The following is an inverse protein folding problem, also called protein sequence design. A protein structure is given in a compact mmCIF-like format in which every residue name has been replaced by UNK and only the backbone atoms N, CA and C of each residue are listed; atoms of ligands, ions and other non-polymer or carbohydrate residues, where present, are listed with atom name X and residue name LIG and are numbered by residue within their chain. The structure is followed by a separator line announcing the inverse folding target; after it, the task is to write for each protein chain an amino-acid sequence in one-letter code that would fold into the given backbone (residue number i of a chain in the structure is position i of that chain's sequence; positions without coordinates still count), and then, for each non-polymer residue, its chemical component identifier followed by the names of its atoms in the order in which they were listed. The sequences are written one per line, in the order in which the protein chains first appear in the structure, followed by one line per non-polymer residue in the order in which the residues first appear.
data_IF_777393153837
#
_entry.id   IF_777393153837
#
_cell.length_a   1.000
_cell.length_b   1.000
_cell.length_c   1.000
_cell.angle_alpha   90.00
_cell.angle_beta   90.00
_cell.angle_gamma   90.00
#
_symmetry.space_group_name_H-M   'P 1'
#
loop_
_entity.id
_entity.type
_entity.pdbx_description
1 polymer ?
#
# COMPACT_ATOMS: atom_id res chain seq x y z
N UNK A 1 -45.33 60.33 -44.35
CA UNK A 1 -44.77 60.31 -43.09
C UNK A 1 -44.84 59.10 -42.84
N UNK A 2 -43.36 58.60 -42.74
CA UNK A 2 -42.62 57.46 -42.15
C UNK A 2 -41.50 57.50 -41.16
N UNK A 3 -42.09 56.68 -40.34
CA UNK A 3 -41.27 56.83 -38.75
C UNK A 3 -40.36 55.57 -38.90
N UNK A 4 -39.47 56.11 -38.69
CA UNK A 4 -38.23 55.64 -38.28
C UNK A 4 -37.93 54.87 -36.72
N UNK A 5 -38.25 53.58 -36.68
CA UNK A 5 -37.79 53.33 -35.16
C UNK A 5 -36.32 52.75 -35.16
N UNK A 6 -36.05 53.06 -33.87
CA UNK A 6 -34.57 53.42 -33.85
C UNK A 6 -34.35 52.24 -32.85
N UNK A 7 -33.11 51.22 -33.17
CA UNK A 7 -33.57 49.60 -32.03
C UNK A 7 -31.48 49.96 -31.27
N UNK A 8 -32.09 49.92 -30.41
CA UNK A 8 -30.80 50.48 -29.08
C UNK A 8 -30.20 48.61 -28.89
N UNK A 9 -28.46 48.77 -29.74
CA UNK A 9 -28.17 47.44 -29.09
C UNK A 9 -27.68 47.86 -27.89
N UNK A 10 -28.51 46.71 -26.63
CA UNK A 10 -27.58 46.59 -26.12
C UNK A 10 -26.22 45.47 -25.39
N UNK A 11 -25.18 46.20 -24.90
CA UNK A 11 -24.24 45.73 -25.04
C UNK A 11 -23.90 44.49 -23.63
N UNK A 12 -23.88 43.44 -23.90
CA UNK A 12 -23.78 42.65 -22.47
C UNK A 12 -22.40 42.55 -21.66
N UNK A 13 -22.12 43.42 -20.75
CA UNK A 13 -20.96 42.94 -20.18
C UNK A 13 -20.94 41.80 -19.08
N UNK A 14 -20.01 40.56 -19.90
CA UNK A 14 -19.62 39.72 -18.86
C UNK A 14 -18.49 40.10 -17.91
N UNK A 15 -18.83 39.65 -16.96
CA UNK A 15 -18.15 39.95 -15.60
C UNK A 15 -17.18 38.39 -15.86
N UNK A 16 -15.51 39.33 -15.83
CA UNK A 16 -14.56 38.20 -16.33
C UNK A 16 -14.66 38.28 -14.25
N UNK A 17 -14.50 36.30 -14.12
CA UNK A 17 -14.18 36.11 -13.05
C UNK A 17 -13.18 35.84 -12.70
N UNK A 18 -12.35 36.76 -11.93
CA UNK A 18 -10.97 36.46 -11.51
C UNK A 18 -11.17 35.31 -10.64
N UNK A 19 -10.24 34.33 -11.41
CA UNK A 19 -9.78 32.93 -10.39
C UNK A 19 -9.09 33.33 -9.41
N UNK A 20 -9.62 33.62 -8.21
CA UNK A 20 -8.37 33.46 -6.89
C UNK A 20 -7.72 32.33 -7.20
N UNK A 21 -6.46 32.14 -7.13
CA UNK A 21 -5.24 31.79 -6.39
C UNK A 21 -5.35 30.65 -5.05
N UNK A 22 -5.79 29.84 -5.41
CA UNK A 22 -6.12 29.00 -3.82
C UNK A 22 -4.48 29.30 -3.38
N UNK A 23 -4.10 29.76 -2.19
CA UNK A 23 -2.59 29.85 -1.95
C UNK A 23 -1.91 28.40 -1.45
N UNK A 24 -1.11 28.18 -2.21
CA UNK A 24 -0.60 26.75 -1.94
C UNK A 24 0.06 26.75 -0.32
N UNK A 25 -0.63 25.52 0.46
CA UNK A 25 -0.79 25.39 1.52
C UNK A 25 1.20 25.00 1.71
N UNK A 26 1.53 26.06 2.63
CA UNK A 26 3.12 26.03 2.91
C UNK A 26 3.56 24.47 3.57
N UNK A 27 4.04 23.61 3.43
CA UNK A 27 4.74 22.62 4.25
C UNK A 27 4.68 22.63 5.42
N UNK A 28 4.46 22.25 6.73
CA UNK A 28 4.81 21.89 8.21
C UNK A 28 5.76 21.76 7.97
N UNK A 29 7.04 22.47 8.95
CA UNK A 29 8.16 22.23 9.04
C UNK A 29 8.66 20.56 9.69
N UNK A 30 7.57 19.51 9.88
CA UNK A 30 7.96 18.14 10.47
C UNK A 30 6.80 17.34 9.39
N UNK A 31 6.75 17.51 7.91
CA UNK A 31 5.32 16.28 7.56
C UNK A 31 6.59 15.21 7.96
N UNK A 32 5.89 14.58 8.72
CA UNK A 32 5.84 13.19 7.96
C UNK A 32 4.93 12.68 6.73
N UNK A 33 5.98 11.69 6.08
CA UNK A 33 5.39 10.62 5.28
C UNK A 33 5.63 9.46 5.78
N UNK A 34 4.76 8.39 5.00
CA UNK A 34 5.07 7.12 4.72
C UNK A 34 6.44 6.73 3.79
N UNK A 35 6.87 5.83 4.33
CA UNK A 35 7.90 5.21 3.40
C UNK A 35 7.44 3.87 3.32
N UNK A 36 6.73 2.80 4.34
CA UNK A 36 6.64 1.68 4.11
C UNK A 36 5.54 1.07 4.53
N UNK A 37 4.61 0.24 4.14
CA UNK A 37 3.36 -0.14 5.10
C UNK A 37 3.13 -1.68 4.74
N UNK A 38 2.45 -1.89 5.49
CA UNK A 38 1.62 -3.20 5.30
C UNK A 38 0.65 -3.26 5.76
N UNK A 39 -0.82 -3.57 5.01
CA UNK A 39 -2.39 -3.87 5.70
C UNK A 39 -2.18 -5.33 6.27
N UNK A 40 -2.55 -5.12 7.45
CA UNK A 40 -2.42 -6.23 8.58
C UNK A 40 -3.95 -7.24 8.50
N UNK A 41 -3.69 -8.17 8.82
CA UNK A 41 -5.70 -9.05 8.97
C UNK A 41 -5.22 -9.74 10.30
N UNK A 42 -6.49 -10.80 10.56
CA UNK A 42 -6.16 -11.68 12.07
C UNK A 42 -5.40 -12.53 11.69
N UNK A 43 -4.91 -13.43 12.63
CA UNK A 43 -3.99 -14.75 13.28
C UNK A 43 -4.60 -15.85 12.27
N UNK A 44 -4.40 -16.54 11.67
CA UNK A 44 -4.72 -18.20 10.69
C UNK A 44 -4.90 -18.85 11.54
N UNK A 45 -5.93 -19.73 11.66
CA UNK A 45 -5.96 -21.34 12.11
C UNK A 45 -5.17 -21.96 12.49
N UNK A 46 -4.13 -21.34 12.46
CA UNK A 46 -2.76 -22.75 12.70
C UNK A 46 -1.48 -21.79 12.33
N UNK A 47 -0.53 -22.47 12.97
CA UNK A 47 1.04 -21.71 12.65
C UNK A 47 1.26 -20.81 13.81
N UNK A 48 2.46 -20.15 12.92
CA UNK A 48 2.91 -19.05 14.19
C UNK A 48 2.09 -17.83 14.47
N UNK A 49 1.49 -17.35 13.27
CA UNK A 49 0.38 -16.36 14.07
C UNK A 49 -0.68 -16.58 14.84
N UNK A 50 -1.00 -18.13 15.04
CA UNK A 50 -2.17 -18.69 15.45
C UNK A 50 -1.55 -18.78 17.08
N UNK A 51 -0.19 -19.31 17.47
CA UNK A 51 0.35 -19.50 18.62
C UNK A 51 0.95 -18.17 19.16
N UNK A 52 1.44 -17.28 18.32
CA UNK A 52 2.31 -15.81 18.66
C UNK A 52 3.86 -16.23 19.18
N UNK A 53 4.08 -15.37 20.05
CA UNK A 53 5.32 -15.70 20.47
C UNK A 53 5.48 -14.91 21.81
N UNK A 54 6.61 -15.43 21.77
CA UNK A 54 6.96 -15.70 23.59
C UNK A 54 8.18 -15.36 23.82
N UNK A 55 8.80 -14.81 24.29
CA UNK A 55 10.46 -14.55 24.66
C UNK A 55 11.18 -14.60 23.15
N UNK A 56 10.47 -13.60 22.75
CA UNK A 56 11.24 -13.71 21.00
C UNK A 56 11.32 -12.27 20.38
N UNK A 57 12.69 -11.94 19.63
CA UNK A 57 12.85 -10.87 19.04
C UNK A 57 12.82 -11.48 17.24
N UNK A 58 10.83 -10.92 16.81
CA UNK A 58 10.85 -10.50 15.48
C UNK A 58 11.85 -9.78 15.02
N UNK A 59 12.50 -9.89 13.84
CA UNK A 59 12.90 -8.86 12.77
C UNK A 59 12.34 -8.61 11.95
N UNK A 60 11.53 -7.90 11.43
CA UNK A 60 10.54 -7.68 10.24
C UNK A 60 11.72 -6.89 9.14
N UNK A 61 11.81 -7.22 7.88
CA UNK A 61 12.90 -6.69 7.08
C UNK A 61 11.83 -6.18 5.93
N UNK A 62 12.01 -4.45 6.22
CA UNK A 62 11.33 -3.91 5.09
C UNK A 62 11.92 -3.08 4.41
N UNK A 63 11.19 -2.10 3.04
CA UNK A 63 12.12 -1.04 1.76
C UNK A 63 11.35 -0.42 1.87
N UNK A 64 12.37 0.94 2.34
CA UNK A 64 11.97 2.32 2.51
C UNK A 64 11.44 2.64 0.52
N UNK A 65 10.72 3.52 0.24
CA UNK A 65 9.97 3.94 -0.84
C UNK A 65 11.09 5.33 -1.04
N UNK A 66 10.74 5.54 0.34
CA UNK A 66 11.74 7.56 -0.02
C UNK A 66 12.64 7.85 1.32
N UNK A 67 13.77 8.17 1.36
CA UNK A 67 14.35 8.18 2.37
C UNK A 67 13.67 9.56 3.49
N UNK A 68 15.08 10.12 4.77
CA UNK A 68 14.76 11.29 5.32
C UNK A 68 15.62 11.27 6.28
N UNK A 69 15.62 12.19 7.08
CA UNK A 69 16.42 12.67 8.35
C UNK A 69 16.52 11.99 9.78
N UNK A 70 14.64 11.58 9.58
CA UNK A 70 14.13 11.26 11.17
C UNK A 70 13.46 9.99 10.66
N UNK A 71 13.22 8.94 11.38
CA UNK A 71 12.13 7.60 10.74
C UNK A 71 10.88 7.77 12.27
N UNK A 72 9.88 7.26 12.26
CA UNK A 72 9.05 6.86 13.49
C UNK A 72 8.68 5.12 12.71
N UNK A 73 8.10 4.10 13.64
CA UNK A 73 7.57 3.29 13.02
C UNK A 73 6.14 3.35 13.53
N UNK A 74 4.81 2.38 13.58
CA UNK A 74 3.50 2.34 13.87
C UNK A 74 3.23 0.64 14.15
N UNK A 75 3.20 0.18 15.35
CA UNK A 75 3.28 -0.93 15.82
C UNK A 75 1.59 -1.24 15.88
N UNK A 76 1.31 -2.30 15.54
CA UNK A 76 -0.38 -2.39 15.38
C UNK A 76 -0.79 -3.67 16.23
N UNK A 77 -1.83 -3.74 16.96
CA UNK A 77 -2.30 -4.75 17.56
C UNK A 77 -3.94 -4.75 16.72
N UNK A 78 -3.82 -4.62 16.23
CA UNK A 78 -5.42 -4.35 15.37
C UNK A 78 -6.49 -5.64 15.27
N UNK A 79 -5.70 -6.12 15.35
CA UNK A 79 -6.59 -8.04 15.35
C UNK A 79 -5.92 -8.89 16.23
N UNK A 80 -5.11 -8.46 17.46
CA UNK A 80 -4.77 -9.22 18.63
C UNK A 80 -5.91 -9.44 19.38
N UNK A 81 -6.16 -10.14 20.48
CA UNK A 81 -7.05 -10.61 21.27
C UNK A 81 -6.86 -10.15 22.81
N UNK A 82 -5.44 -9.72 23.05
CA UNK A 82 -5.57 -9.65 24.24
C UNK A 82 -4.45 -8.47 23.99
N UNK A 83 -4.00 -7.22 25.31
CA UNK A 83 -2.98 -6.28 24.86
C UNK A 83 -1.78 -6.92 24.67
N UNK A 84 -0.87 -6.19 23.39
CA UNK A 84 0.03 -6.83 23.12
C UNK A 84 1.76 -6.16 24.07
N UNK A 85 2.05 -6.82 24.88
CA UNK A 85 3.48 -6.23 25.58
C UNK A 85 4.88 -6.25 24.73
N UNK A 86 4.92 -5.01 24.67
CA UNK A 86 6.52 -5.31 23.53
C UNK A 86 7.46 -4.37 24.99
N UNK A 87 8.78 -5.24 25.26
CA UNK A 87 9.60 -5.43 25.74
C UNK A 87 11.05 -4.29 25.41
N UNK A 88 10.92 -4.20 24.26
CA UNK A 88 12.24 -3.99 23.30
C UNK A 88 12.14 -3.80 21.88
N UNK A 89 11.97 -1.98 20.97
CA UNK A 89 12.38 -2.18 19.91
C UNK A 89 13.42 -1.54 19.31
N UNK A 90 14.29 -2.23 18.14
CA UNK A 90 15.29 -1.57 17.33
C UNK A 90 15.01 -0.93 16.27
N UNK A 91 15.49 -0.32 15.23
CA UNK A 91 15.40 -0.40 14.03
C UNK A 91 17.25 -0.21 13.54
N UNK A 92 17.49 -0.43 12.79
CA UNK A 92 18.77 -1.26 12.08
C UNK A 92 18.95 -0.57 10.57
N UNK A 93 19.97 0.10 9.81
CA UNK A 93 20.01 -0.93 7.93
C UNK A 93 20.29 -1.83 8.20
N UNK A 94 19.87 -2.21 7.53
CA UNK A 94 20.01 -4.13 7.30
C UNK A 94 21.47 -4.38 6.27
N UNK A 95 22.19 -5.25 6.29
CA UNK A 95 23.41 -5.60 5.51
C UNK A 95 22.80 -6.47 4.49
N UNK A 96 22.56 -7.69 5.01
CA UNK A 96 22.32 -9.07 4.30
C UNK A 96 21.10 -9.62 5.14
N UNK A 97 20.58 -11.11 4.85
CA UNK A 97 19.58 -11.33 5.25
C UNK A 97 19.29 -10.79 6.96
N UNK A 98 19.39 -11.42 7.89
CA UNK A 98 18.73 -11.06 9.55
C UNK A 98 20.20 -10.01 10.11
N UNK A 99 21.38 -10.05 9.38
CA UNK A 99 22.45 -8.96 9.68
C UNK A 99 22.17 -7.44 9.42
N UNK A 100 22.84 -6.57 10.45
CA UNK A 100 22.77 -5.04 10.25
C UNK A 100 24.12 -4.52 10.56
N UNK A 101 24.20 -3.32 9.53
CA UNK A 101 24.82 -2.65 9.34
C UNK A 101 25.60 -2.69 11.43
N UNK A 102 26.85 -2.93 11.37
CA UNK A 102 27.35 -2.50 12.56
C UNK A 102 27.09 -0.80 13.59
N UNK A 103 26.69 -0.67 14.20
CA UNK A 103 26.54 1.25 15.06
C UNK A 103 25.38 1.65 14.25
N UNK A 104 24.79 0.93 13.24
CA UNK A 104 23.38 1.37 12.78
C UNK A 104 22.06 1.08 13.44
N UNK A 105 22.11 0.58 14.94
CA UNK A 105 20.90 0.04 15.86
C UNK A 105 20.74 1.29 16.26
N UNK A 106 19.27 1.79 16.60
CA UNK A 106 18.92 2.72 17.11
C UNK A 106 17.53 2.19 17.73
N UNK A 107 17.64 2.89 19.44
CA UNK A 107 16.44 2.31 19.94
C UNK A 107 15.14 2.92 19.74
N UNK A 108 14.02 2.54 19.97
CA UNK A 108 12.75 2.99 19.70
C UNK A 108 12.31 2.65 20.71
N UNK A 109 11.18 3.98 21.21
CA UNK A 109 10.49 4.33 22.18
C UNK A 109 9.35 4.34 22.04
N UNK A 110 8.47 4.66 23.01
CA UNK A 110 6.78 5.16 23.24
C UNK A 110 6.50 6.05 24.47
N UNK A 111 6.62 7.57 23.86
CA UNK A 111 6.50 8.64 24.79
C UNK A 111 7.48 8.93 26.30
N UNK A 112 8.98 8.14 25.03
CA UNK A 112 10.26 8.05 26.15
C UNK A 112 10.22 7.22 26.72
N UNK A 113 9.85 5.76 26.44
CA UNK A 113 9.75 4.65 27.36
C UNK A 113 10.28 3.38 26.47
N UNK A 114 10.90 2.64 26.87
CA UNK A 114 11.80 1.20 25.78
C UNK A 114 10.62 0.37 25.53
N UNK A 115 9.65 0.24 26.58
CA UNK A 115 8.62 -1.04 26.39
C UNK A 115 7.17 0.06 26.29
N UNK A 116 5.95 -0.56 25.83
CA UNK A 116 5.02 -0.11 25.52
C UNK A 116 3.95 -1.60 25.46
N UNK A 117 2.69 -1.21 26.22
CA UNK A 117 2.02 -1.90 26.01
C UNK A 117 0.40 -1.48 25.09
N UNK A 118 0.43 -2.05 24.05
CA UNK A 118 -0.46 -1.72 22.79
C UNK A 118 -2.03 -2.68 23.00
N UNK A 119 -3.20 -1.69 23.65
CA UNK A 119 -4.35 -2.44 23.55
C UNK A 119 -5.11 -3.25 22.52
N UNK A 120 -5.95 -4.39 22.36
CA UNK A 120 -6.09 -4.97 21.07
C UNK A 120 -7.43 -3.64 20.34
N UNK A 121 -6.97 -4.16 19.40
CA UNK A 121 -7.67 -3.39 18.40
C UNK A 121 -7.21 -1.99 18.18
N UNK A 122 -6.17 -1.36 18.45
CA UNK A 122 -5.44 -0.64 18.47
C UNK A 122 -4.09 -0.77 17.57
N UNK A 123 -3.10 0.38 17.85
CA UNK A 123 -2.23 0.58 16.99
C UNK A 123 -1.17 2.13 17.24
N UNK A 124 0.15 2.05 17.64
CA UNK A 124 1.01 2.69 18.02
C UNK A 124 2.09 3.10 17.21
N UNK A 125 1.85 4.78 17.32
CA UNK A 125 3.29 4.93 16.88
C UNK A 125 4.00 5.36 17.28
N UNK A 126 6.03 5.08 17.35
CA UNK A 126 6.98 5.20 18.31
C UNK A 126 7.44 7.12 18.15
N UNK A 127 8.13 7.24 19.20
CA UNK A 127 8.78 8.47 18.91
C UNK A 127 9.69 8.53 17.63
N UNK A 128 10.14 10.08 17.45
CA UNK A 128 11.14 10.06 16.30
C UNK A 128 12.25 9.63 16.95
N UNK A 129 13.08 8.64 15.78
CA UNK A 129 14.22 7.93 15.67
C UNK A 129 14.92 9.10 14.92
N UNK A 130 16.40 9.39 15.48
CA UNK A 130 17.42 10.01 14.76
C UNK A 130 18.63 9.54 14.08
N UNK A 131 17.55 8.71 13.01
CA UNK A 131 18.34 7.79 12.21
C UNK A 131 18.12 7.79 10.44
N UNK A 132 19.00 9.18 10.16
CA UNK A 132 18.85 8.80 8.43
C UNK A 132 18.94 8.03 7.58
N UNK A 133 17.99 7.50 6.42
CA UNK A 133 17.49 6.38 6.15
C UNK A 133 17.53 7.00 4.24
N UNK A 134 18.23 6.73 3.37
CA UNK A 134 18.13 6.63 2.14
C UNK A 134 16.61 6.12 1.66
N UNK A 135 16.36 6.42 0.55
CA UNK A 135 14.97 5.76 -0.64
C UNK A 135 15.96 4.48 -1.18
N UNK A 136 15.10 3.69 -1.40
CA UNK A 136 15.42 1.95 -2.10
C UNK A 136 16.20 1.29 -0.46
N UNK A 137 16.26 1.71 0.53
CA UNK A 137 16.95 0.68 1.58
C UNK A 137 16.06 0.18 2.61
N UNK A 138 17.05 -1.06 2.68
CA UNK A 138 16.43 -2.34 3.77
C UNK A 138 16.74 -2.02 5.00
N UNK A 139 15.62 -1.88 6.19
CA UNK A 139 15.18 -1.72 7.21
C UNK A 139 15.17 -3.12 7.99
N UNK A 140 16.02 -3.21 9.18
CA UNK A 140 15.46 -3.78 10.38
C UNK A 140 14.44 -3.80 11.11
N UNK A 141 13.43 -3.89 11.17
CA UNK A 141 12.81 -3.17 12.96
C UNK A 141 12.78 -4.60 13.53
N UNK A 142 13.42 -4.62 15.07
CA UNK A 142 13.21 -5.63 16.03
C UNK A 142 12.65 -5.25 16.98
N UNK A 143 11.45 -6.71 17.09
CA UNK A 143 10.64 -6.40 18.09
C UNK A 143 10.54 -7.56 19.07
N UNK A 144 11.16 -7.15 20.29
CA UNK A 144 10.82 -8.23 21.11
C UNK A 144 9.89 -7.90 22.46
N UNK A 145 9.53 -9.44 22.38
CA UNK A 145 8.28 -9.82 22.96
C UNK A 145 8.78 -10.67 24.38
N UNK A 146 8.17 -10.42 25.18
CA UNK A 146 9.00 -11.25 26.62
C UNK A 146 7.99 -12.06 27.09
N UNK A 147 6.30 -11.43 27.37
CA UNK A 147 5.47 -12.71 27.56
C UNK A 147 4.69 -13.26 26.47
N UNK A 148 3.96 -14.05 26.73
CA UNK A 148 3.28 -14.87 25.03
C UNK A 148 2.33 -13.43 24.78
N UNK A 149 2.12 -12.97 23.12
CA UNK A 149 1.26 -12.84 22.42
C UNK A 149 -0.39 -13.17 22.21
N UNK A 150 -0.31 -14.27 22.90
CA UNK A 150 -1.56 -14.95 22.10
C UNK A 150 -1.37 -14.79 20.25
N UNK A 151 -2.55 -15.07 19.67
CA UNK A 151 -2.45 -14.56 18.51
C UNK A 151 -2.37 -13.42 17.73
N UNK A 152 -1.24 -13.18 16.94
CA UNK A 152 -0.47 -11.76 16.43
C UNK A 152 -1.34 -11.55 15.20
N UNK A 153 -1.19 -10.11 15.44
CA UNK A 153 -1.57 -9.19 14.62
C UNK A 153 -0.59 -9.53 13.01
N UNK A 154 -0.96 -9.31 12.03
CA UNK A 154 0.48 -9.77 11.29
C UNK A 154 -0.29 -9.99 9.60
N UNK A 155 0.72 -9.48 8.65
CA UNK A 155 0.96 -9.25 7.19
C UNK A 155 1.02 -10.86 6.71
N UNK A 156 0.24 -11.51 6.06
CA UNK A 156 0.99 -12.75 5.36
C UNK A 156 1.81 -12.52 4.06
N UNK A 157 2.31 -13.46 3.55
CA UNK A 157 2.97 -13.46 2.08
C UNK A 157 3.63 -12.11 1.86
N UNK A 158 4.42 -11.84 2.35
CA UNK A 158 5.17 -9.88 2.77
C UNK A 158 6.30 -10.60 1.63
N UNK A 159 6.26 -11.38 0.10
CA UNK A 159 7.35 -11.10 -0.52
C UNK A 159 8.88 -10.89 -0.18
N UNK A 160 8.50 -11.07 1.04
CA UNK A 160 10.26 -10.34 1.82
C UNK A 160 10.53 -11.51 2.97
N UNK A 161 11.90 -11.64 3.23
CA UNK A 161 12.06 -12.77 4.35
C UNK A 161 12.26 -11.86 5.30
N UNK A 162 11.46 -11.84 6.46
CA UNK A 162 12.22 -11.63 8.34
C UNK A 162 12.26 -12.96 8.73
N UNK A 163 12.73 -12.77 10.25
CA UNK A 163 12.88 -14.02 10.98
C UNK A 163 12.58 -13.01 12.22
N UNK A 164 12.79 -14.22 13.22
CA UNK A 164 12.64 -14.37 14.61
C UNK A 164 13.89 -15.10 15.06
N UNK A 165 14.36 -14.52 16.53
CA UNK A 165 15.38 -15.08 17.23
C UNK A 165 15.04 -16.48 17.98
N UNK A 166 16.31 -17.05 18.32
CA UNK A 166 16.50 -17.70 19.86
C UNK A 166 15.59 -17.16 21.17
N UNK A 167 15.46 -17.90 21.77
CA UNK A 167 15.08 -16.98 22.97
C UNK A 167 16.19 -16.21 23.99
N UNK A 168 14.73 -14.82 24.24
CA UNK A 168 15.52 -13.76 24.58
C UNK A 168 15.12 -12.72 23.94
N UNK A 169 15.97 -11.59 24.36
CA UNK A 169 15.91 -10.18 23.85
C UNK A 169 17.33 -10.00 23.33
N UNK A 170 16.77 -10.15 22.02
CA UNK A 170 18.40 -10.41 20.56
C UNK A 170 17.63 -8.91 19.62
N UNK A 171 17.05 -7.65 20.13
CA UNK A 171 16.70 -6.63 19.60
C UNK A 171 18.11 -6.01 19.05
N UNK A 172 19.03 -5.67 19.64
CA UNK A 172 20.00 -5.18 19.53
C UNK A 172 21.03 -5.82 18.65
N UNK A 173 21.00 -7.21 18.43
CA UNK A 173 21.66 -7.93 17.80
C UNK A 173 22.24 -7.92 16.34
N UNK A 174 23.46 -7.08 16.41
CA UNK A 174 23.61 -6.84 14.63
C UNK A 174 23.81 -8.31 14.02
N UNK A 175 24.44 -9.46 14.48
CA UNK A 175 24.86 -10.49 14.08
C UNK A 175 23.49 -11.54 13.68
N UNK A 176 23.72 -11.91 12.19
CA UNK A 176 22.70 -13.14 11.64
C UNK A 176 22.46 -14.31 12.59
N UNK A 177 23.39 -14.40 13.57
CA UNK A 177 23.05 -16.35 14.21
C UNK A 177 22.26 -15.84 15.62
N UNK A 178 21.90 -15.13 16.16
CA UNK A 178 20.88 -14.72 16.92
C UNK A 178 19.21 -14.84 16.03
N UNK A 179 19.20 -15.20 14.66
CA UNK A 179 18.26 -15.64 14.31
C UNK A 179 18.13 -16.55 13.15
N UNK A 180 18.05 -17.83 13.72
CA UNK A 180 18.00 -19.02 13.03
C UNK A 180 16.81 -19.02 11.89
N UNK A 181 15.99 -18.92 12.42
CA UNK A 181 14.49 -18.88 11.63
C UNK A 181 13.70 -17.85 10.90
N UNK A 182 13.59 -18.48 9.50
CA UNK A 182 13.00 -17.18 8.26
C UNK A 182 11.89 -17.72 8.60
N UNK A 183 11.11 -16.18 8.36
CA UNK A 183 9.48 -16.11 8.43
C UNK A 183 9.35 -15.22 6.78
N UNK A 184 8.02 -15.48 6.24
CA UNK A 184 7.92 -14.94 5.05
C UNK A 184 6.41 -13.98 5.82
N UNK A 185 6.29 -13.12 6.22
CA UNK A 185 5.41 -12.27 6.70
C UNK A 185 5.97 -11.70 7.40
N UNK A 186 5.26 -10.11 7.89
CA UNK A 186 5.29 -9.51 8.97
C UNK A 186 4.72 -9.37 10.11
N UNK A 187 4.99 -9.36 11.33
CA UNK A 187 4.31 -9.28 12.54
C UNK A 187 4.49 -7.74 13.12
N UNK A 188 3.26 -7.25 13.76
CA UNK A 188 2.95 -6.44 14.49
C UNK A 188 3.27 -5.12 13.98
N UNK A 189 4.26 -4.84 13.00
CA UNK A 189 4.79 -3.74 12.38
C UNK A 189 3.74 -3.44 10.72
N UNK A 190 3.40 -2.56 10.39
CA UNK A 190 2.57 -1.75 9.86
C UNK A 190 2.68 -1.07 9.06
N UNK A 191 3.75 0.00 9.70
CA UNK A 191 3.75 1.52 9.14
C UNK A 191 5.67 1.73 9.46
N UNK A 192 6.21 2.43 8.53
CA UNK A 192 7.54 3.16 8.89
C UNK A 192 6.99 4.46 8.17
N UNK A 193 7.67 5.60 8.68
CA UNK A 193 7.18 6.72 8.18
C UNK A 193 8.85 7.77 8.37
N UNK A 194 8.87 8.67 7.74
CA UNK A 194 9.83 9.42 7.28
C UNK A 194 9.96 10.79 7.37
N UNK A 195 11.10 12.01 8.07
CA UNK A 195 10.76 13.27 7.62
C UNK A 195 11.43 13.35 6.64
N UNK A 196 10.80 14.08 5.33
CA UNK A 196 11.13 14.30 3.90
C UNK A 196 10.36 15.48 3.44
N UNK A 197 10.75 16.85 3.77
CA UNK A 197 9.66 17.76 3.25
C UNK A 197 10.13 18.17 1.58
N UNK A 198 10.93 17.04 1.08
CA UNK A 198 10.99 17.46 -0.25
C UNK A 198 10.20 16.34 -1.26
N UNK A 199 9.12 15.40 -0.60
CA UNK A 199 8.59 14.74 -1.02
C UNK A 199 7.08 15.29 -0.58
N UNK A 200 6.15 15.47 -1.90
CA UNK A 200 4.49 16.14 -2.21
C UNK A 200 3.98 15.14 -1.11
N UNK A 201 4.09 13.93 -0.99
CA UNK A 201 2.90 13.10 -0.18
C UNK A 201 3.14 11.62 -0.37
N UNK A 202 2.39 10.78 0.18
CA UNK A 202 2.13 9.09 -0.23
C UNK A 202 1.20 8.41 -1.28
N UNK A 203 1.78 7.81 -2.70
CA UNK A 203 0.60 7.09 -2.94
C UNK A 203 0.42 5.68 -2.36
N UNK A 204 -0.53 5.17 -2.67
CA UNK A 204 -1.31 3.81 -1.45
C UNK A 204 -1.60 3.04 -2.27
N UNK A 205 -1.20 2.20 -2.89
CA UNK A 205 -1.57 0.70 -3.53
C UNK A 205 -2.41 0.10 -2.81
N UNK A 206 -3.64 0.14 -3.65
CA UNK A 206 -4.69 -0.74 -2.54
C UNK A 206 -5.41 -1.97 -3.13
N UNK A 207 -4.96 -3.29 -2.84
CA UNK A 207 -5.65 -3.92 -3.58
C UNK A 207 -5.38 -5.26 -3.37
N UNK A 208 -5.48 -6.67 -3.78
CA UNK A 208 -5.54 -8.02 -3.77
C UNK A 208 -3.55 -8.45 -3.52
N UNK A 209 -3.81 -9.51 -4.27
CA UNK A 209 -2.46 -10.48 -4.12
C UNK A 209 -1.63 -9.73 -5.17
N UNK A 210 -1.99 -9.51 -6.50
CA UNK A 210 -1.35 -8.22 -7.61
C UNK A 210 -1.13 -7.25 -6.60
N UNK A 211 -1.48 -6.34 -5.98
CA UNK A 211 -0.88 -5.18 -5.11
C UNK A 211 0.25 -5.03 -4.09
N UNK A 212 -0.38 -7.05 -3.36
CA UNK A 212 0.80 -7.23 -2.45
C UNK A 212 1.94 -7.62 -3.23
N UNK A 213 2.24 -7.89 -4.20
CA UNK A 213 3.51 -8.23 -5.22
C UNK A 213 3.25 -9.83 -5.58
N UNK A 214 2.17 -10.65 -5.47
CA UNK A 214 2.11 -11.98 -6.20
C UNK A 214 3.28 -12.63 -7.29
N UNK A 215 3.58 -13.40 -7.50
CA UNK A 215 4.62 -13.65 -8.53
C UNK A 215 6.02 -12.81 -8.70
N UNK A 216 6.31 -11.98 -7.92
CA UNK A 216 7.58 -11.25 -8.10
C UNK A 216 8.89 -11.63 -7.56
N UNK A 217 9.68 -11.81 -7.58
CA UNK A 217 11.28 -12.15 -6.44
C UNK A 217 10.96 -12.09 -5.35
N UNK A 218 10.83 -13.13 -4.84
CA UNK A 218 11.48 -12.88 -3.15
C UNK A 218 12.97 -11.97 -2.64
N UNK A 219 12.35 -11.02 -1.87
CA UNK A 219 13.36 -9.96 -1.18
C UNK A 219 14.12 -9.45 -2.66
N UNK A 220 13.12 -9.58 -3.58
CA UNK A 220 13.78 -8.49 -4.96
C UNK A 220 13.60 -7.27 -5.05
N UNK A 221 12.24 -6.69 -4.65
CA UNK A 221 11.83 -5.62 -4.15
C UNK A 221 11.51 -5.09 -5.85
N UNK A 222 10.92 -6.01 -6.35
CA UNK A 222 10.19 -5.76 -7.80
C UNK A 222 8.81 -5.76 -8.21
N UNK A 223 8.35 -5.72 -7.19
CA UNK A 223 6.60 -5.56 -7.37
C UNK A 223 6.13 -3.97 -7.93
N UNK A 224 4.92 -3.77 -8.78
CA UNK A 224 4.90 -2.85 -9.67
C UNK A 224 5.01 -1.52 -8.51
N UNK A 225 4.86 -1.67 -7.17
CA UNK A 225 5.07 -0.58 -6.62
C UNK A 225 6.12 -0.14 -5.80
N UNK A 226 6.95 -0.60 -6.40
CA UNK A 226 8.58 -0.99 -5.84
C UNK A 226 9.11 -0.15 -7.02
N UNK A 227 8.87 -0.89 -8.22
CA UNK A 227 9.15 0.08 -9.89
C UNK A 227 8.34 1.49 -9.64
N UNK A 228 7.09 1.76 -9.45
CA UNK A 228 6.69 2.82 -9.31
C UNK A 228 7.02 4.07 -8.36
N UNK A 229 7.78 3.94 -7.28
CA UNK A 229 8.60 4.60 -6.30
C UNK A 229 9.79 4.74 -6.77
N UNK A 230 10.82 3.93 -7.80
CA UNK A 230 11.85 4.16 -8.51
C UNK A 230 11.72 5.54 -9.45
N UNK A 231 10.39 5.09 -10.30
CA UNK A 231 10.06 6.02 -11.25
C UNK A 231 9.38 7.61 -10.66
N UNK A 232 9.11 7.51 -9.63
CA UNK A 232 8.52 8.75 -8.59
C UNK A 232 9.57 9.50 -8.00
N UNK A 233 10.50 8.76 -7.66
CA UNK A 233 12.25 9.51 -6.85
C UNK A 233 12.74 10.22 -8.40
N UNK A 234 12.89 10.02 -9.62
CA UNK A 234 13.20 10.57 -10.73
C UNK A 234 12.62 11.91 -11.15
N UNK A 235 11.38 12.57 -10.09
CA UNK A 235 10.62 13.45 -10.17
C UNK A 235 11.82 14.93 -9.13
N UNK A 236 11.68 15.51 -9.92
CA UNK A 236 12.08 17.27 -8.89
C UNK A 236 11.58 17.45 -8.17
N UNK A 237 12.54 17.77 -6.71
CA UNK A 237 12.19 18.08 -5.08
C UNK A 237 10.75 18.35 -5.63
N UNK A 238 10.04 18.03 -4.41
CA UNK A 238 8.96 18.88 -4.36
C UNK A 238 7.84 18.23 -5.56
N UNK A 239 7.88 17.56 -6.21
CA UNK A 239 7.10 16.13 -7.10
C UNK A 239 7.17 15.08 -7.23
N UNK A 240 8.20 14.53 -5.64
CA UNK A 240 8.74 13.24 -5.38
C UNK A 240 7.32 12.58 -4.66
N UNK A 241 7.18 11.55 -4.72
CA UNK A 241 6.05 10.66 -3.71
C UNK A 241 7.10 9.65 -2.98
N UNK A 242 5.94 9.70 -1.94
CA UNK A 242 6.23 7.69 -1.64
C UNK A 242 5.20 7.23 -2.10
N UNK A 243 5.49 5.94 -2.35
CA UNK A 243 4.85 4.77 -2.44
C UNK A 243 4.57 3.92 -1.38
N UNK A 244 3.62 3.18 -1.41
CA UNK A 244 3.25 2.53 -0.02
C UNK A 244 2.25 1.47 -0.54
N UNK A 245 2.30 0.21 0.31
CA UNK A 245 1.46 -1.49 -0.28
C UNK A 245 0.23 -1.47 1.19
N UNK A 246 -0.53 -1.59 0.69
CA UNK A 246 -2.03 -1.52 1.17
C UNK A 246 -2.79 -3.20 0.33
N UNK A 247 -1.87 -3.99 -0.10
CA UNK A 247 -2.48 -5.34 -0.63
C UNK A 247 -2.52 -6.38 0.20
N UNK A 248 -3.36 -7.16 0.04
CA UNK A 248 -3.99 -8.60 1.17
C UNK A 248 -3.91 -9.28 0.00
N UNK A 249 -3.61 -10.36 0.01
CA UNK A 249 -3.21 -11.64 -0.98
C UNK A 249 -4.50 -12.45 -0.84
N UNK A 250 -5.11 -12.79 -1.49
CA UNK A 250 -7.49 -13.24 -1.91
C UNK A 250 -8.24 -12.00 -0.76
N UNK A 251 -8.05 -10.72 -0.99
CA UNK A 251 -8.90 -9.90 -0.38
C UNK A 251 -9.76 -9.79 -1.71
N UNK A 252 -10.86 -9.58 -1.13
CA UNK A 252 -12.19 -8.86 -1.75
C UNK A 252 -12.70 -7.54 -1.45
N UNK A 253 -13.46 -6.88 -2.63
CA UNK A 253 -14.12 -6.06 -2.57
C UNK A 253 -15.08 -6.23 -1.46
N UNK A 254 -15.83 -6.87 -1.79
CA UNK A 254 -17.33 -6.94 -0.75
C UNK A 254 -17.44 -8.06 0.37
N UNK A 255 -16.62 -8.80 0.13
CA UNK A 255 -16.59 -9.97 1.24
C UNK A 255 -14.90 -9.67 1.87
N UNK A 256 -15.06 -10.39 2.90
CA UNK A 256 -13.85 -11.15 3.89
C UNK A 256 -13.52 -11.65 4.53
N UNK A 257 -12.59 -11.94 5.50
CA UNK A 257 -12.46 -13.20 6.29
C UNK A 257 -11.14 -13.23 6.41
N UNK A 258 -10.98 -13.87 7.71
CA UNK A 258 -9.30 -14.78 8.31
C UNK A 258 -8.33 -14.06 7.32
N UNK A 259 -7.52 -14.75 6.72
CA UNK A 259 -5.90 -14.21 6.20
C UNK A 259 -6.28 -13.47 5.07
N UNK A 260 -7.52 -13.48 4.29
CA UNK A 260 -7.93 -12.71 2.99
C UNK A 260 -7.77 -11.69 3.78
N UNK A 261 -8.36 -11.35 4.85
CA UNK A 261 -8.70 -9.52 5.60
C UNK A 261 -9.91 -9.48 5.41
N UNK A 262 -10.49 -8.15 6.24
CA UNK A 262 -11.59 -7.96 5.98
C UNK A 262 -11.80 -7.11 4.84
N UNK A 263 -12.77 -7.12 3.97
CA UNK A 263 -13.13 -6.60 2.68
C UNK A 263 -12.67 -5.20 2.49
N UNK A 264 -12.32 -5.00 1.29
CA UNK A 264 -11.62 -3.83 0.52
C UNK A 264 -12.83 -2.44 0.96
N UNK A 265 -13.78 -2.54 0.93
CA UNK A 265 -14.69 -1.68 1.62
C UNK A 265 -14.47 -1.11 3.18
N UNK A 266 -14.00 -2.37 4.06
CA UNK A 266 -14.21 -2.23 5.34
C UNK A 266 -12.95 -1.89 5.86
N UNK A 267 -11.98 -2.00 5.06
CA UNK A 267 -10.44 -1.92 5.50
C UNK A 267 -9.60 -0.82 4.69
N UNK A 268 -10.60 -0.52 3.94
CA UNK A 268 -9.66 1.25 3.13
C UNK A 268 -10.01 2.24 4.10
N UNK A 269 -10.76 2.68 4.92
CA UNK A 269 -10.13 4.24 5.75
C UNK A 269 -8.54 3.29 6.79
N UNK A 270 -8.92 2.47 7.25
CA UNK A 270 -7.40 2.06 8.20
C UNK A 270 -6.15 1.80 7.10
N UNK A 271 -5.96 1.36 6.04
CA UNK A 271 -5.22 0.66 5.16
C UNK A 271 -4.89 1.35 4.18
N UNK A 272 -5.57 2.87 3.61
CA UNK A 272 -5.06 3.65 2.40
C UNK A 272 -5.30 4.72 3.28
N UNK A 273 -6.14 5.54 3.64
CA UNK A 273 -6.58 7.02 4.36
C UNK A 273 -6.05 7.33 5.11
N UNK A 274 -5.65 6.50 6.32
CA UNK A 274 -5.04 6.91 7.61
C UNK A 274 -3.28 6.50 7.51
N UNK A 275 -2.68 6.62 6.09
CA UNK A 275 -1.50 6.32 5.62
C UNK A 275 -0.99 7.92 5.77
N UNK A 276 0.59 7.98 6.34
CA UNK A 276 0.67 9.11 6.91
C UNK A 276 0.91 10.04 5.80
N UNK A 277 0.57 10.98 5.27
CA UNK A 277 0.81 12.19 4.31
C UNK A 277 -0.03 11.63 2.70
N UNK A 278 -0.72 10.65 3.09
CA UNK A 278 -1.60 10.08 1.85
C UNK A 278 -2.05 11.33 1.21
N UNK A 279 -2.33 11.13 -0.04
CA UNK A 279 -2.55 12.16 -1.06
C UNK A 279 -3.28 11.71 -2.76
N UNK A 280 -3.23 10.31 -2.48
CA UNK A 280 -3.88 9.09 -3.50
C UNK A 280 -3.57 8.00 -3.70
N UNK A 281 -4.52 7.46 -3.81
CA UNK A 281 -5.05 5.85 -3.60
C UNK A 281 -5.42 5.27 -5.01
N UNK A 282 -4.28 3.96 -5.73
CA UNK A 282 -4.28 3.41 -7.00
C UNK A 282 -4.76 2.16 -5.94
N UNK A 283 -6.67 1.84 -7.04
CA UNK A 283 -7.10 1.11 -6.23
C UNK A 283 -7.33 0.12 -7.45
N UNK A 284 -6.62 -1.33 -7.27
CA UNK A 284 -6.92 -2.75 -7.69
C UNK A 284 -7.23 -3.53 -7.16
N UNK A 285 -8.47 -3.75 -7.29
CA UNK A 285 -9.19 -4.48 -6.05
C UNK A 285 -10.36 -5.59 -7.05
N UNK A 286 -11.02 -6.35 -7.05
CA UNK A 286 -12.28 -7.22 -7.66
C UNK A 286 -12.22 -8.34 -8.11
N UNK A 287 -10.79 -8.68 -8.26
CA UNK A 287 -10.22 -9.96 -9.48
C UNK A 287 -10.81 -10.94 -8.28
N UNK A 288 -10.28 -11.31 -6.83
CA UNK A 288 -11.18 -12.36 -6.47
C UNK A 288 -12.56 -12.21 -6.13
N UNK A 289 -13.30 -11.50 -6.07
CA UNK A 289 -14.87 -11.14 -5.85
C UNK A 289 -15.08 -12.00 -7.24
N UNK A 290 -14.54 -11.91 -8.51
CA UNK A 290 -14.71 -12.43 -9.69
C UNK A 290 -14.95 -13.91 -9.88
N UNK A 291 -14.04 -13.84 -9.47
CA UNK A 291 -13.27 -15.69 -9.38
C UNK A 291 -14.11 -16.33 -8.29
N UNK A 292 -13.95 -15.72 -7.32
CA UNK A 292 -15.25 -16.57 -6.45
C UNK A 292 -16.77 -16.69 -6.72
N UNK A 293 -17.12 -15.51 -7.10
CA UNK A 293 -18.55 -15.11 -7.33
C UNK A 293 -18.84 -15.18 -9.12
N UNK A 294 -18.53 -15.75 -10.23
CA UNK A 294 -18.69 -15.28 -11.27
C UNK A 294 -20.38 -14.42 -11.91
N UNK A 295 -21.24 -15.31 -10.74
CA UNK A 295 -22.50 -14.68 -11.09
C UNK A 295 -22.82 -13.27 -10.80
N UNK A 296 -22.35 -12.81 -9.76
CA UNK A 296 -22.19 -11.16 -9.64
C UNK A 296 -22.52 -10.06 -10.30
N UNK A 297 -23.49 -9.59 -10.24
CA UNK A 297 -23.75 -8.65 -11.25
C UNK A 297 -22.84 -6.96 -11.15
N UNK A 298 -22.10 -7.06 -12.73
CA UNK A 298 -21.70 -5.85 -12.44
C UNK A 298 -21.65 -4.48 -11.40
N UNK A 299 -22.93 -4.17 -11.28
CA UNK A 299 -23.37 -3.01 -10.33
C UNK A 299 -22.91 -2.99 -9.20
N UNK A 300 -22.67 -4.18 -8.71
CA UNK A 300 -22.50 -4.35 -7.34
C UNK A 300 -20.77 -4.32 -7.09
N UNK A 301 -20.11 -4.47 -8.08
CA UNK A 301 -18.61 -4.11 -7.63
C UNK A 301 -18.44 -2.39 -8.17
N UNK A 302 -19.42 -1.96 -9.16
CA UNK A 302 -19.27 -0.84 -9.25
C UNK A 302 -19.47 0.07 -8.13
N UNK A 303 -20.75 -0.08 -7.89
CA UNK A 303 -21.45 0.51 -6.64
C UNK A 303 -19.82 0.40 -5.50
N UNK A 304 -19.48 -0.34 -5.12
CA UNK A 304 -18.64 -0.50 -4.10
C UNK A 304 -17.11 0.80 -4.31
N UNK A 305 -17.18 0.57 -5.36
CA UNK A 305 -15.72 1.63 -6.14
C UNK A 305 -16.75 2.56 -5.84
N UNK A 306 -17.44 3.11 -6.15
CA UNK A 306 -18.35 4.66 -5.80
C UNK A 306 -17.80 4.55 -4.32
N UNK A 307 -17.97 3.93 -3.52
CA UNK A 307 -17.87 4.10 -2.52
C UNK A 307 -16.89 4.25 -1.71
N UNK A 308 -15.70 3.07 -2.30
CA UNK A 308 -14.33 3.96 -2.07
C UNK A 308 -14.05 5.15 -2.33
N UNK A 309 -14.27 5.29 -3.38
CA UNK A 309 -14.45 7.04 -4.62
C UNK A 309 -14.67 8.03 -3.09
N UNK A 310 -15.64 7.78 -2.97
CA UNK A 310 -16.44 8.91 -2.49
C UNK A 310 -15.50 9.14 -0.81
N UNK A 311 -15.42 8.01 -0.10
CA UNK A 311 -14.67 7.60 0.71
C UNK A 311 -13.17 8.82 0.75
N UNK A 312 -12.62 8.39 -0.04
CA UNK A 312 -11.44 8.83 -0.61
C UNK A 312 -11.40 10.30 -0.72
N UNK A 313 -12.41 10.85 -1.73
CA UNK A 313 -12.67 12.34 -2.06
C UNK A 313 -13.08 13.31 -0.42
N UNK A 314 -13.51 12.31 0.35
CA UNK A 314 -14.03 13.14 1.63
C UNK A 314 -13.07 13.46 2.63
N UNK A 315 -11.74 12.93 2.37
CA UNK A 315 -10.39 13.52 2.62
C UNK A 315 -9.56 14.05 2.03
N UNK A 316 -9.72 14.59 1.28
CA UNK A 316 -8.70 15.05 -0.09
C UNK A 316 -8.08 14.20 -0.47
N UNK A 317 -8.13 13.05 -0.56
CA UNK A 317 -7.48 11.99 -1.56
C UNK A 317 -7.84 11.48 -2.73
N UNK A 318 -7.14 11.72 -3.95
CA UNK A 318 -7.43 11.43 -5.24
C UNK A 318 -7.32 9.64 -5.25
N UNK A 319 -8.20 9.28 -6.44
CA UNK A 319 -8.20 7.84 -6.36
C UNK A 319 -7.67 7.72 -7.98
N UNK A 320 -7.22 6.62 -8.62
CA UNK A 320 -6.36 5.78 -9.64
C UNK A 320 -7.48 4.49 -9.62
N UNK A 321 -8.29 4.70 -10.82
CA UNK A 321 -9.00 3.17 -11.06
C UNK A 321 -7.87 2.46 -11.67
N UNK A 322 -7.92 1.19 -11.08
CA UNK A 322 -6.79 -0.13 -12.52
C UNK A 322 -7.73 -1.07 -12.75
N UNK A 323 -7.97 -1.23 -14.18
CA UNK A 323 -8.38 -1.97 -14.52
C UNK A 323 -7.70 -3.52 -14.49
N UNK A 324 -8.93 -4.19 -14.25
CA UNK A 324 -8.37 -5.71 -13.94
C UNK A 324 -8.25 -6.57 -14.55
N UNK A 325 -6.92 -7.21 -14.21
CA UNK A 325 -5.75 -7.90 -15.00
C UNK A 325 -6.72 -9.50 -16.22
N UNK A 326 -6.57 -9.52 -17.03
CA UNK A 326 -6.72 -10.69 -18.01
C UNK A 326 -6.51 -12.34 -16.84
N UNK A 327 -7.02 -13.16 -16.89
CA UNK A 327 -7.34 -14.28 -16.13
C UNK A 327 -7.68 -15.40 -16.24
N UNK A 328 -7.44 -15.43 -17.80
CA UNK A 328 -8.00 -16.92 -18.07
C UNK A 328 -6.90 -18.15 -18.46
N UNK A 329 -7.08 -19.61 -17.83
CA UNK A 329 -6.36 -20.08 -17.54
C UNK A 329 -6.07 -20.18 -16.38
N UNK A 330 -6.07 -19.44 -15.23
CA UNK A 330 -6.20 -19.90 -13.69
C UNK A 330 -7.03 -19.99 -13.11
N UNK A 331 -7.11 -20.76 -12.14
CA UNK A 331 -7.84 -21.65 -11.55
C UNK A 331 -9.42 -21.71 -11.63
N UNK A 332 -9.59 -20.41 -11.30
CA UNK A 332 -10.93 -20.11 -10.92
C UNK A 332 -11.43 -19.06 -12.09
N UNK A 333 -10.91 -19.14 -12.88
CA UNK A 333 -11.40 -18.49 -14.08
C UNK A 333 -12.69 -18.77 -14.72
N UNK A 334 -13.49 -18.14 -15.26
CA UNK A 334 -14.90 -18.91 -15.90
C UNK A 334 -15.12 -17.73 -17.30
N UNK A 335 -15.88 -18.30 -18.41
CA UNK A 335 -15.63 -17.47 -19.13
C UNK A 335 -17.16 -16.23 -19.03
N UNK A 336 -18.08 -16.59 -17.80
CA UNK A 336 -19.02 -15.83 -17.56
C UNK A 336 -18.01 -14.71 -16.15
N UNK A 337 -16.98 -15.34 -15.20
CA UNK A 337 -16.38 -14.33 -15.13
C UNK A 337 -15.59 -13.24 -15.99
N UNK A 338 -15.39 -13.53 -17.46
CA UNK A 338 -14.30 -12.66 -17.72
C UNK A 338 -15.22 -11.52 -18.50
N UNK A 339 -16.75 -11.93 -19.09
CA UNK A 339 -17.54 -10.47 -19.05
C UNK A 339 -17.91 -10.30 -18.00
N UNK A 340 -18.06 -10.37 -17.01
CA UNK A 340 -18.41 -9.81 -15.75
C UNK A 340 -17.13 -8.45 -16.14
N UNK A 341 -15.44 -9.23 -15.54
CA UNK A 341 -14.40 -8.69 -15.92
C UNK A 341 -14.36 -7.18 -16.80
N UNK A 342 -14.80 -7.49 -17.80
CA UNK A 342 -14.68 -7.10 -19.09
C UNK A 342 -15.83 -5.84 -19.09
N UNK A 343 -17.29 -5.89 -18.30
CA UNK A 343 -18.12 -4.99 -17.74
C UNK A 343 -17.87 -4.28 -17.06
N UNK A 344 -16.70 -4.66 -16.06
CA UNK A 344 -16.02 -3.77 -14.98
C UNK A 344 -15.27 -2.38 -15.63
N UNK A 345 -14.24 -3.35 -16.31
CA UNK A 345 -13.46 -2.42 -16.51
C UNK A 345 -13.53 -1.50 -18.12
N UNK A 346 -15.05 -2.23 -18.36
CA UNK A 346 -15.49 -0.61 -19.47
C UNK A 346 -15.26 0.46 -18.79
N UNK A 347 -16.47 0.02 -17.49
CA UNK A 347 -17.04 1.31 -16.52
C UNK A 347 -16.17 1.32 -15.73
N UNK A 348 -14.59 1.17 -15.30
CA UNK A 348 -13.25 1.88 -15.22
C UNK A 348 -13.15 2.83 -15.69
N UNK A 349 -12.73 2.20 -17.09
CA UNK A 349 -12.51 3.46 -18.27
C UNK A 349 -13.35 4.81 -18.80
N UNK A 350 -14.14 4.23 -18.49
CA UNK A 350 -15.05 5.41 -19.30
C UNK A 350 -16.20 6.08 -18.49
N UNK A 351 -16.46 5.82 -17.28
CA UNK A 351 -17.27 6.39 -16.27
C UNK A 351 -17.06 7.94 -16.02
N UNK A 352 -15.39 8.29 -15.99
CA UNK A 352 -15.33 9.20 -15.09
C UNK A 352 -15.29 9.67 -14.02
N UNK A 353 -15.34 8.50 -13.06
CA UNK A 353 -15.90 8.49 -11.68
C UNK A 353 -14.37 8.62 -10.95
N UNK A 354 -13.17 8.15 -11.77
CA UNK A 354 -11.80 7.87 -10.92
C UNK A 354 -11.27 9.38 -11.67
N UNK A 355 -10.40 9.61 -10.69
CA UNK A 355 -9.31 10.97 -11.26
C UNK A 355 -8.55 10.82 -11.98
N UNK A 356 -8.12 9.19 -12.28
CA UNK A 356 -7.25 9.08 -12.91
C UNK A 356 -8.00 7.52 -13.65
N UNK A 357 -7.40 6.97 -14.54
CA UNK A 357 -7.18 5.45 -15.04
C UNK A 357 -6.25 5.04 -15.41
N UNK A 358 -5.63 3.74 -14.80
CA UNK A 358 -4.61 3.08 -14.64
C UNK A 358 -5.24 2.10 -15.44
N UNK A 359 -4.60 1.41 -16.86
CA UNK A 359 -5.20 0.64 -18.08
C UNK A 359 -3.89 -0.79 -17.56
N UNK A 360 -4.46 -1.21 -16.62
CA UNK A 360 -3.35 -2.80 -16.68
C UNK A 360 -3.77 -3.73 -17.36
N UNK A 361 -4.72 -3.67 -17.37
CA UNK A 361 -5.66 -4.90 -18.46
C UNK A 361 -4.73 -4.74 -20.06
N UNK A 362 -5.13 -3.39 -20.35
CA UNK A 362 -4.49 -3.08 -21.58
C UNK A 362 -2.84 -3.44 -21.72
N UNK A 363 -1.79 -3.44 -20.42
CA UNK A 363 -0.69 -3.90 -20.39
C UNK A 363 -0.35 -4.97 -20.80
N UNK A 364 -1.34 -5.67 -19.36
CA UNK A 364 -0.65 -7.22 -19.47
C UNK A 364 -1.51 -8.15 -20.58
N UNK A 365 -2.35 -7.74 -21.11
CA UNK A 365 -3.32 -8.85 -21.93
C UNK A 365 -2.61 -9.39 -23.08
N UNK A 366 -2.92 -10.93 -23.74
CA UNK A 366 -2.36 -11.04 -25.35
C UNK A 366 -3.47 -10.53 -25.94
N UNK A 367 -2.47 -9.87 -27.06
CA UNK A 367 -3.45 -9.01 -28.03
C UNK A 367 -3.98 -9.59 -28.95
N UNK A 368 -3.84 -10.94 -29.18
CA UNK A 368 -4.19 -12.16 -29.82
C UNK A 368 -5.70 -12.58 -29.09
N UNK A 369 -5.83 -12.71 -27.43
CA UNK A 369 -6.57 -12.95 -26.95
C UNK A 369 -6.34 -11.92 -25.44
N UNK A 370 -7.76 -11.57 -25.77
CA UNK A 370 -7.93 -10.72 -24.28
C UNK A 370 -8.54 -10.55 -22.81
N UNK A 371 -8.54 -12.43 -23.31
CA UNK A 371 -9.00 -12.99 -21.69
C UNK A 371 -7.79 -13.52 -21.24
N UNK A 372 -6.15 -14.00 -21.58
CA UNK A 372 -5.42 -14.61 -21.39
C UNK A 372 -4.23 -12.56 -21.00
N UNK A 373 -3.36 -13.50 -20.25
CA UNK A 373 -2.24 -12.57 -19.66
C UNK A 373 -1.05 -12.67 -21.23
N UNK A 374 -0.38 -11.74 -21.32
CA UNK A 374 0.58 -12.02 -22.03
C UNK A 374 1.42 -12.74 -21.99
N UNK A 375 2.14 -14.13 -22.25
CA UNK A 375 3.36 -14.95 -21.89
C UNK A 375 4.57 -14.54 -20.90
N UNK A 376 4.64 -13.61 -21.81
CA UNK A 376 5.95 -12.76 -21.12
C UNK A 376 5.86 -12.09 -19.64
N UNK A 377 4.74 -11.85 -19.06
CA UNK A 377 4.13 -11.70 -18.20
C UNK A 377 3.72 -12.24 -17.09
N UNK A 378 3.22 -13.20 -17.11
CA UNK A 378 2.39 -14.15 -16.45
C UNK A 378 3.67 -14.76 -15.69
N UNK A 379 3.56 -15.02 -14.52
CA UNK A 379 4.19 -15.78 -13.04
C UNK A 379 4.29 -17.40 -13.72
N UNK A 380 3.28 -17.96 -14.39
CA UNK A 380 2.71 -19.24 -14.74
C UNK A 380 1.50 -19.84 -13.73
N UNK A 381 1.08 -19.24 -13.24
CA UNK A 381 -0.51 -19.11 -12.75
C UNK A 381 -1.20 -18.46 -13.39
N UNK A 382 -1.20 -18.02 -14.46
CA UNK A 382 -1.89 -17.42 -15.23
C UNK A 382 -2.78 -16.20 -14.57
N UNK A 383 -2.57 -15.74 -13.49
CA UNK A 383 -3.44 -14.92 -12.65
C UNK A 383 -2.41 -13.54 -12.20
N UNK A 384 -1.31 -13.64 -11.80
CA UNK A 384 0.18 -12.76 -11.34
C UNK A 384 0.91 -12.31 -12.31
N UNK A 385 1.04 -11.17 -12.20
CA UNK A 385 2.19 -11.04 -13.15
C UNK A 385 3.47 -11.20 -12.57
N UNK A 386 4.53 -11.52 -13.20
CA UNK A 386 6.00 -11.62 -13.34
C UNK A 386 6.86 -10.33 -12.99
N UNK A 387 7.71 -10.33 -12.64
CA UNK A 387 8.91 -8.58 -12.80
C UNK A 387 8.26 -8.31 -13.89
N UNK A 388 8.61 -8.73 -15.24
CA UNK A 388 8.89 -8.32 -16.31
C UNK A 388 7.22 -7.16 -16.21
N UNK A 389 5.97 -8.20 -16.01
CA UNK A 389 4.81 -8.25 -16.03
C UNK A 389 4.39 -6.39 -15.09
N UNK A 390 5.05 -6.84 -13.55
CA UNK A 390 4.64 -5.50 -13.15
C UNK A 390 5.67 -4.59 -13.38
N UNK A 391 6.98 -4.29 -13.75
CA UNK A 391 7.41 -3.63 -14.36
C UNK A 391 6.44 -2.53 -15.88
N UNK A 392 6.20 -3.55 -16.34
CA UNK A 392 4.98 -2.97 -17.75
C UNK A 392 4.24 -2.13 -16.68
N UNK A 393 3.29 -2.80 -15.95
CA UNK A 393 2.53 -1.83 -14.87
C UNK A 393 2.94 -0.78 -14.79
N UNK A 394 4.15 -0.60 -13.83
CA UNK A 394 4.41 0.34 -13.44
C UNK A 394 5.12 1.49 -14.30
N UNK A 395 5.25 0.94 -15.26
CA UNK A 395 6.11 2.17 -16.64
C UNK A 395 4.70 3.07 -17.21
N UNK A 396 3.20 1.97 -17.42
CA UNK A 396 2.15 2.56 -17.87
C UNK A 396 1.55 4.15 -16.89
N UNK A 397 1.61 3.78 -15.31
CA UNK A 397 1.26 4.61 -14.61
C UNK A 397 2.22 6.20 -14.85
N UNK A 398 0.64 6.84 -15.58
CA UNK A 398 1.84 8.44 -15.86
C UNK A 398 2.13 9.27 -14.66
N UNK A 399 3.27 9.17 -14.60
CA UNK A 399 3.74 9.63 -13.21
C UNK A 399 3.31 11.40 -13.18
N UNK A 400 3.18 12.44 -14.58
CA UNK A 400 3.05 13.25 -14.46
C UNK A 400 1.74 13.67 -14.04
N UNK A 401 0.42 13.11 -14.29
CA UNK A 401 -0.63 13.14 -14.00
C UNK A 401 -0.67 12.19 -12.05
N UNK A 402 -0.07 11.47 -11.78
CA UNK A 402 -0.16 11.41 -10.82
C UNK A 402 0.59 12.47 -10.12
N UNK A 403 1.36 13.14 -10.08
CA UNK A 403 2.48 14.35 -9.24
C UNK A 403 1.51 15.16 -9.31
N UNK A 404 0.59 15.84 -10.37
CA UNK A 404 -0.38 16.26 -9.92
C UNK A 404 -1.54 16.25 -9.57
N UNK A 405 -2.44 15.34 -8.99
CA UNK A 405 -3.19 14.95 -8.27
C UNK A 405 -2.02 14.69 -6.99
N UNK A 406 -0.93 14.34 -6.60
CA UNK A 406 -0.64 14.61 -4.79
C UNK A 406 -0.58 15.92 -4.63
N UNK A 407 -0.13 16.77 -5.54
CA UNK A 407 0.67 18.20 -5.02
C UNK A 407 -0.96 19.13 -5.49
N UNK A 408 -1.55 18.70 -5.78
CA UNK A 408 -3.24 19.90 -5.79
C UNK A 408 -4.07 19.65 -4.59
#
# INVERSE_FOLDING_TARGET
MIRIAAAALLAAVVPVVSGAAVPARAAAPHAWVGTWSAAQVTAAATGLSHTGFRDRTVRDIVHTSVGGSELRIRISNAFGTEPLEIADVRVALREKGARTVAGSSHRVTFGGRDAVTIPFGQREFSDAVKLSVSAEQDLAVSIYVKQATGPATWHPAAIATSYYSTPGDHAGAASASAYPDKIFAWYFLDGVDVVNPSVAGAVVTFGASTSNGAGSTRDGNERYLDDLARRVLKLPAGLRMSVLNAGISANQLLAGGGTAGQSALTRFYRDAIEQTGVRAVIIWEGTNDIGVHPDLHPSQLISAYIELIKIAHSYGVAVIGATLQPDQGANYYTAQGNKLRQSVNRWIRDSGAFDAVADFDAVLRNPFDHAEMLPAYDSGDHLHPNNAGYQAIANSINVSTLSFLVSG
#
